data_IF_294576527437
#
_entry.id   IF_294576527437
#
_cell.length_a   1.000
_cell.length_b   1.000
_cell.length_c   1.000
_cell.angle_alpha   90.00
_cell.angle_beta   90.00
_cell.angle_gamma   90.00
#
_symmetry.space_group_name_H-M   'P 1'
#
loop_
_entity.id
_entity.type
_entity.pdbx_description
1 polymer ?
#
# COMPACT_ATOMS: atom_id res chain seq x y z
N UNK A 1 9.40 17.75 0.69
CA UNK A 1 8.32 17.07 -0.60
C UNK A 1 7.41 16.90 -0.41
N UNK A 2 6.94 17.64 -1.00
CA UNK A 2 5.08 17.51 -1.62
C UNK A 2 5.06 16.53 -1.31
N UNK A 3 3.50 16.34 -0.65
CA UNK A 3 2.54 15.06 -0.84
C UNK A 3 2.00 14.41 -1.66
N UNK A 4 2.05 15.17 -2.79
CA UNK A 4 1.71 14.86 -4.42
C UNK A 4 2.91 14.01 -4.71
N UNK A 5 4.31 14.00 -4.17
CA UNK A 5 5.17 13.12 -5.10
C UNK A 5 5.44 11.74 -4.77
N UNK A 6 4.61 11.22 -3.59
CA UNK A 6 4.76 10.50 -2.58
C UNK A 6 3.81 8.91 -3.19
N UNK A 7 2.45 9.43 -3.85
CA UNK A 7 1.73 9.01 -4.55
C UNK A 7 1.76 8.50 -5.71
N UNK A 8 2.56 9.34 -6.49
CA UNK A 8 3.00 9.48 -8.11
C UNK A 8 3.98 8.17 -7.93
N UNK A 9 4.93 7.94 -7.41
CA UNK A 9 5.53 6.92 -7.07
C UNK A 9 4.56 5.70 -6.98
N UNK A 10 3.92 5.87 -5.77
CA UNK A 10 3.07 4.08 -5.60
C UNK A 10 1.53 4.18 -6.36
N UNK A 11 1.36 4.64 -7.72
CA UNK A 11 1.22 4.78 -8.40
C UNK A 11 1.88 3.96 -9.77
N UNK A 12 2.97 4.89 -9.83
CA UNK A 12 3.97 3.87 -11.02
C UNK A 12 4.28 2.66 -10.62
N UNK A 13 4.72 2.49 -9.33
CA UNK A 13 5.08 1.06 -8.67
C UNK A 13 3.56 0.38 -8.84
N UNK A 14 2.47 0.24 -8.92
CA UNK A 14 0.79 -0.62 -9.09
C UNK A 14 1.43 -1.13 -10.50
N UNK A 15 1.43 0.04 -11.33
CA UNK A 15 1.09 -0.17 -12.19
C UNK A 15 2.19 -0.89 -13.10
N UNK A 16 3.57 -1.08 -12.95
CA UNK A 16 4.44 -1.68 -13.10
C UNK A 16 4.01 -3.23 -12.60
N UNK A 17 3.46 -3.38 -11.24
CA UNK A 17 3.59 -4.96 -10.85
C UNK A 17 2.56 -4.95 -11.68
N UNK A 18 1.26 -4.90 -12.11
CA UNK A 18 -0.08 -5.11 -12.86
C UNK A 18 0.34 -5.53 -14.55
N UNK A 19 1.34 -4.92 -15.10
CA UNK A 19 1.28 -5.21 -16.67
C UNK A 19 1.16 -6.61 -16.87
N UNK A 20 1.73 -7.75 -16.43
CA UNK A 20 2.01 -9.24 -16.61
C UNK A 20 1.62 -10.26 -15.57
N UNK A 21 0.99 -9.82 -14.63
CA UNK A 21 0.30 -11.18 -13.12
C UNK A 21 -0.84 -11.72 -13.72
N UNK A 22 -0.79 -12.36 -14.58
CA UNK A 22 -2.20 -13.44 -15.08
C UNK A 22 -3.57 -14.12 -14.36
N UNK A 23 -4.52 -13.81 -14.93
CA UNK A 23 -5.32 -15.42 -14.91
C UNK A 23 -6.65 -15.07 -14.45
N UNK A 24 -7.98 -15.53 -15.49
CA UNK A 24 -9.20 -15.77 -14.88
C UNK A 24 -9.70 -16.27 -13.62
N UNK A 25 -8.32 -16.75 -13.19
CA UNK A 25 -9.28 -17.57 -11.84
C UNK A 25 -9.64 -17.02 -10.26
N UNK A 26 -10.59 -16.10 -10.08
CA UNK A 26 -10.35 -15.41 -8.70
C UNK A 26 -11.43 -14.80 -8.66
N UNK A 27 -12.46 -14.77 -10.08
CA UNK A 27 -13.85 -14.00 -9.86
C UNK A 27 -14.66 -14.18 -8.22
N UNK A 28 -14.19 -15.11 -7.50
CA UNK A 28 -15.78 -15.36 -6.21
C UNK A 28 -14.93 -14.34 -4.87
N UNK A 29 -13.20 -14.62 -5.12
CA UNK A 29 -12.62 -13.45 -3.76
C UNK A 29 -12.86 -12.14 -4.35
N UNK A 30 -12.86 -11.72 -5.77
CA UNK A 30 -12.60 -10.47 -6.22
C UNK A 30 -13.85 -9.54 -6.04
N UNK A 31 -14.91 -10.50 -5.55
CA UNK A 31 -16.18 -9.70 -5.12
C UNK A 31 -16.29 -9.53 -3.71
N UNK A 32 -15.33 -9.80 -2.83
CA UNK A 32 -15.64 -9.64 -1.49
C UNK A 32 -14.84 -8.14 -0.78
N UNK A 33 -15.88 -7.61 -0.34
CA UNK A 33 -15.61 -6.00 -0.34
C UNK A 33 -14.25 -6.11 0.90
N UNK A 34 -12.91 -4.95 0.79
CA UNK A 34 -12.26 -5.00 1.14
C UNK A 34 -12.68 -3.72 2.63
N UNK A 35 -12.82 -4.06 4.08
CA UNK A 35 -13.42 -3.29 5.27
C UNK A 35 -11.94 -2.16 5.97
N UNK A 36 -11.87 -1.36 5.54
CA UNK A 36 -10.45 -0.87 6.05
C UNK A 36 -11.07 -0.84 7.65
N UNK A 37 -10.06 -1.24 8.74
CA UNK A 37 -10.06 -0.88 10.65
C UNK A 37 -10.81 0.94 10.51
N UNK A 38 -11.30 1.49 11.68
CA UNK A 38 -11.31 2.96 11.49
C UNK A 38 -9.99 3.08 12.49
N UNK A 39 -9.19 2.47 12.71
CA UNK A 39 -7.69 2.36 13.75
C UNK A 39 -6.64 1.21 13.18
N UNK A 40 -5.58 1.59 12.64
CA UNK A 40 -4.54 1.01 12.89
C UNK A 40 -3.19 1.35 13.59
N UNK A 41 -2.47 0.38 13.90
CA UNK A 41 -1.31 0.95 14.86
C UNK A 41 -1.56 2.41 15.72
N UNK A 42 -2.39 2.71 16.30
CA UNK A 42 -3.27 3.50 17.46
C UNK A 42 -3.27 4.38 16.88
N UNK A 43 -3.57 5.02 15.47
CA UNK A 43 -3.76 5.96 14.61
C UNK A 43 -5.28 5.71 14.13
N UNK A 44 -6.04 7.28 13.91
CA UNK A 44 -7.23 7.11 13.50
C UNK A 44 -7.09 6.83 12.13
N UNK A 45 -8.49 7.13 11.44
CA UNK A 45 -8.52 6.53 9.57
C UNK A 45 -8.32 8.03 9.59
N UNK A 46 -8.31 8.78 8.22
CA UNK A 46 -8.15 9.88 7.44
C UNK A 46 -9.69 9.71 6.85
N UNK A 47 -10.92 10.46 7.23
CA UNK A 47 -11.97 10.64 6.88
C UNK A 47 -11.87 11.52 5.93
N UNK A 48 -11.70 13.26 6.73
CA UNK A 48 -11.58 14.24 6.23
C UNK A 48 -11.57 14.45 4.72
N UNK A 49 -12.52 15.02 4.02
CA UNK A 49 -12.59 14.64 2.36
C UNK A 49 -11.67 15.53 1.97
N UNK A 50 -10.84 17.32 2.87
CA UNK A 50 -10.13 17.76 2.09
C UNK A 50 -8.92 17.05 2.05
N UNK A 51 -8.63 16.41 3.01
CA UNK A 51 -7.23 15.67 3.28
C UNK A 51 -7.30 14.61 2.69
N UNK A 52 -8.12 13.66 2.38
CA UNK A 52 -7.98 12.84 1.71
C UNK A 52 -7.90 13.27 0.12
N UNK A 53 -8.37 14.17 -0.20
CA UNK A 53 -8.64 14.90 -1.61
C UNK A 53 -6.82 15.19 -1.89
N UNK A 54 -6.07 15.86 -0.74
CA UNK A 54 -4.85 16.44 -1.52
C UNK A 54 -3.95 15.05 -1.12
N UNK A 55 -4.49 14.09 -0.13
CA UNK A 55 -3.64 12.93 -0.59
C UNK A 55 -3.88 12.10 -1.43
N UNK A 56 -5.17 12.53 -2.88
CA UNK A 56 -5.56 11.83 -3.95
C UNK A 56 -6.15 10.26 -3.50
N UNK A 57 -6.20 10.32 -1.80
CA UNK A 57 -6.84 8.59 -1.78
C UNK A 57 -7.69 8.02 -2.77
N UNK A 58 -8.89 8.72 -3.09
CA UNK A 58 -9.71 7.98 -3.69
C UNK A 58 -9.60 7.83 -5.33
N UNK A 59 -8.80 8.89 -5.63
CA UNK A 59 -8.25 8.65 -7.56
C UNK A 59 -7.41 7.32 -7.40
N UNK A 60 -6.72 7.36 -6.51
CA UNK A 60 -5.55 6.70 -6.40
C UNK A 60 -6.30 4.61 -6.09
N UNK A 61 -7.55 4.90 -5.31
CA UNK A 61 -8.48 3.93 -5.14
C UNK A 61 -8.93 3.19 -6.60
N UNK A 62 -9.69 4.39 -6.71
CA UNK A 62 -10.27 4.04 -8.47
C UNK A 62 -9.11 3.73 -9.77
N UNK A 63 -7.88 4.47 -9.63
CA UNK A 63 -6.99 3.93 -10.58
C UNK A 63 -6.69 2.53 -10.56
N UNK A 64 -6.52 2.22 -9.22
CA UNK A 64 -6.11 0.49 -8.34
C UNK A 64 -7.11 -0.37 -9.00
N UNK A 65 -8.77 0.46 -8.89
CA UNK A 65 -9.68 -0.69 -9.38
C UNK A 65 -9.85 -1.18 -11.05
N UNK A 66 -9.60 0.09 -11.45
CA UNK A 66 -10.01 -0.01 -12.86
C UNK A 66 -8.73 -0.64 -13.04
N UNK A 67 -7.24 -0.60 -12.87
CA UNK A 67 -6.00 -1.35 -13.15
C UNK A 67 -6.32 -2.71 -12.91
N UNK A 68 -6.79 -3.36 -11.81
CA UNK A 68 -7.19 -4.51 -10.96
C UNK A 68 -8.31 -5.36 -12.25
N UNK A 69 -8.11 -5.10 -13.00
CA UNK A 69 -9.70 -5.63 -13.98
C UNK A 69 -10.87 -5.41 -13.16
N UNK A 70 -11.14 -4.30 -11.94
CA UNK A 70 -12.53 -4.31 -11.30
C UNK A 70 -12.91 -4.84 -10.26
N UNK A 71 -11.27 -5.41 -9.58
CA UNK A 71 -11.35 -6.37 -8.31
C UNK A 71 -11.20 -4.93 -7.36
N UNK A 72 -11.63 -5.45 -5.93
CA UNK A 72 -11.91 -4.81 -5.02
C UNK A 72 -10.42 -4.35 -4.10
N UNK A 73 -10.58 -3.37 -4.36
CA UNK A 73 -9.24 -2.18 -3.84
C UNK A 73 -9.11 -1.17 -2.55
N UNK A 74 -8.97 -0.74 -2.06
CA UNK A 74 -9.16 0.68 -1.05
C UNK A 74 -7.46 1.05 -0.51
N UNK A 75 -8.10 2.25 -0.47
CA UNK A 75 -6.73 3.12 -0.42
C UNK A 75 -6.95 4.09 0.77
N UNK A 76 -6.29 4.08 1.97
CA UNK A 76 -6.83 4.94 3.24
C UNK A 76 -5.60 5.17 4.30
N UNK A 77 -5.54 6.04 4.61
CA UNK A 77 -5.07 6.65 5.53
C UNK A 77 -5.24 7.01 7.04
N UNK A 78 -3.90 6.38 7.80
CA UNK A 78 -3.88 6.89 9.44
C UNK A 78 -2.85 7.81 9.68
N UNK A 79 -3.70 8.89 10.84
CA UNK A 79 -2.87 9.82 11.53
C UNK A 79 -3.29 11.02 10.89
N UNK A 80 -2.45 12.09 11.09
CA UNK A 80 -2.27 13.31 10.38
C UNK A 80 -1.54 14.03 9.86
N UNK A 81 -1.60 14.98 8.58
CA UNK A 81 -0.47 15.26 8.27
C UNK A 81 0.35 16.43 8.77
N UNK A 82 -0.27 17.07 9.86
CA UNK A 82 0.78 17.77 11.23
C UNK A 82 1.83 17.09 12.03
N UNK A 83 1.10 15.42 12.19
CA UNK A 83 1.87 14.58 12.92
C UNK A 83 2.98 13.63 12.53
N UNK A 84 4.11 13.49 13.54
CA UNK A 84 5.14 12.65 12.98
C UNK A 84 5.23 11.10 12.66
N UNK A 85 3.55 10.79 12.17
CA UNK A 85 3.43 9.59 11.80
C UNK A 85 2.12 9.36 11.14
N UNK A 86 2.17 9.19 9.95
CA UNK A 86 1.38 8.92 8.73
C UNK A 86 1.69 7.79 8.10
N UNK A 87 0.64 6.98 8.02
CA UNK A 87 0.67 5.89 7.11
C UNK A 87 -0.50 5.63 5.81
N UNK A 88 -0.19 5.29 4.88
CA UNK A 88 -0.97 5.23 3.66
C UNK A 88 -0.86 3.78 3.20
N UNK A 89 -2.27 3.02 3.37
CA UNK A 89 -2.20 1.54 3.23
C UNK A 89 -3.23 1.84 2.12
N UNK A 90 -2.68 0.36 1.33
CA UNK A 90 -3.63 0.04 0.25
C UNK A 90 -3.40 -1.17 0.26
N UNK A 91 -5.00 -1.59 -0.27
CA UNK A 91 -5.57 -3.50 0.42
C UNK A 91 -5.99 -3.40 -1.00
N UNK A 92 -5.63 -4.49 -1.91
CA UNK A 92 -5.91 -5.28 -2.96
C UNK A 92 -6.30 -6.51 -3.14
N UNK A 93 -7.56 -6.82 -3.54
CA UNK A 93 -7.52 -8.48 -4.08
C UNK A 93 -6.94 -9.38 -4.85
N UNK A 94 -6.62 -10.37 -4.19
CA UNK A 94 -5.73 -11.05 -5.50
C UNK A 94 -4.38 -10.69 -4.86
N UNK A 95 -3.29 -11.71 -5.45
CA UNK A 95 -1.86 -12.43 -5.58
C UNK A 95 -0.86 -10.91 -5.96
N UNK A 96 -0.42 -10.34 -5.59
CA UNK A 96 0.83 -9.11 -6.23
C UNK A 96 2.18 -10.21 -6.66
N UNK A 97 2.61 -10.19 -6.90
CA UNK A 97 4.15 -10.51 -7.42
C UNK A 97 4.94 -9.49 -6.77
N UNK A 98 5.30 -9.55 -5.28
CA UNK A 98 5.79 -8.45 -4.65
C UNK A 98 7.39 -8.82 -4.80
N UNK A 99 7.81 -9.36 -5.02
CA UNK A 99 9.36 -9.58 -5.66
C UNK A 99 9.68 -9.28 -6.81
N UNK A 100 8.63 -9.09 -7.62
CA UNK A 100 8.87 -8.60 -9.26
C UNK A 100 8.30 -7.54 -9.51
N UNK A 101 7.68 -6.81 -8.18
CA UNK A 101 6.77 -5.52 -7.54
C UNK A 101 8.23 -4.78 -7.51
N UNK A 102 8.75 -5.48 -7.18
CA UNK A 102 10.26 -4.86 -5.71
C UNK A 102 11.08 -4.54 -6.85
N UNK A 103 11.65 -5.52 -7.68
CA UNK A 103 12.80 -5.33 -8.67
C UNK A 103 12.09 -4.22 -9.84
N UNK A 104 10.67 -3.97 -10.37
CA UNK A 104 10.49 -3.34 -11.37
C UNK A 104 10.79 -1.87 -10.84
N UNK A 105 10.50 -1.54 -9.64
CA UNK A 105 10.14 -0.59 -8.41
C UNK A 105 11.49 0.58 -8.65
N UNK A 106 12.76 -0.39 -9.32
CA UNK A 106 14.12 -0.31 -9.36
C UNK A 106 14.79 0.11 -7.66
N UNK A 107 13.85 -0.26 -6.81
CA UNK A 107 14.84 -0.98 -5.53
C UNK A 107 16.11 -1.99 -5.52
N UNK A 108 17.26 -1.49 -4.83
CA UNK A 108 18.44 -1.98 -4.85
C UNK A 108 18.13 -3.64 -3.68
N UNK A 109 18.89 -4.56 -4.37
CA UNK A 109 18.62 -5.45 -3.55
C UNK A 109 18.55 -5.67 -1.78
N UNK A 110 19.67 -4.59 -1.43
CA UNK A 110 20.28 -3.90 -0.01
C UNK A 110 19.44 -3.03 0.24
N UNK A 111 18.27 -2.32 -0.23
CA UNK A 111 17.09 -2.04 0.30
C UNK A 111 15.66 -2.74 0.74
N UNK A 112 16.04 -4.07 0.14
CA UNK A 112 14.82 -4.61 0.51
C UNK A 112 15.33 -5.78 1.53
N UNK A 113 14.34 -5.52 2.51
CA UNK A 113 14.47 -6.38 3.77
C UNK A 113 13.20 -7.02 4.60
N UNK A 114 13.49 -8.27 4.99
CA UNK A 114 12.27 -9.06 5.42
C UNK A 114 11.98 -8.78 7.00
N UNK A 115 10.95 -8.64 7.05
CA UNK A 115 11.10 -8.42 9.03
C UNK A 115 9.12 -9.02 8.89
N UNK A 116 9.79 -10.20 9.95
CA UNK A 116 8.08 -10.96 9.71
C UNK A 116 8.04 -11.64 8.82
N UNK A 117 6.49 -11.23 8.22
CA UNK A 117 5.85 -11.97 6.92
C UNK A 117 5.85 -10.85 6.18
N UNK A 118 5.93 -9.50 6.21
CA UNK A 118 6.38 -8.62 5.41
C UNK A 118 7.40 -8.38 4.62
N UNK A 119 7.31 -8.02 3.58
CA UNK A 119 8.43 -7.53 2.66
C UNK A 119 8.84 -6.00 2.52
N UNK A 120 9.96 -5.43 2.94
CA UNK A 120 9.79 -4.43 3.51
C UNK A 120 10.59 -3.55 1.73
N UNK A 121 10.87 -2.13 1.71
CA UNK A 121 11.90 -1.49 1.03
C UNK A 121 11.84 -0.08 1.93
N UNK A 122 13.38 -0.18 2.24
CA UNK A 122 14.34 1.11 3.14
C UNK A 122 13.95 2.15 2.27
N UNK A 123 13.49 3.39 2.79
CA UNK A 123 13.31 4.58 2.36
C UNK A 123 14.84 5.45 0.91
N UNK A 124 14.51 5.65 0.07
CA UNK A 124 15.92 5.53 -0.97
C UNK A 124 15.47 6.60 -1.69
N UNK A 125 16.84 7.67 -2.05
CA UNK A 125 16.17 8.66 -2.55
C UNK A 125 14.38 9.17 -1.99
N UNK A 126 13.94 9.26 -3.37
CA UNK A 126 12.28 9.67 -2.92
C UNK A 126 11.61 9.05 -2.74
N UNK A 127 11.89 7.68 -2.67
CA UNK A 127 10.74 6.90 -2.25
C UNK A 127 10.95 6.68 -0.65
N UNK A 128 9.69 6.17 -0.27
CA UNK A 128 9.66 6.64 1.37
C UNK A 128 9.24 5.01 1.73
N UNK A 129 9.49 4.85 3.04
CA UNK A 129 9.55 3.54 3.57
C UNK A 129 8.50 2.63 3.12
N UNK A 130 8.17 1.94 2.60
CA UNK A 130 6.93 0.49 2.27
C UNK A 130 7.23 -0.95 2.75
N UNK A 131 5.90 -1.32 3.12
CA UNK A 131 6.17 -2.76 3.16
C UNK A 131 4.44 -3.24 2.88
N UNK A 132 4.72 -4.35 1.78
CA UNK A 132 3.91 -5.43 1.42
C UNK A 132 3.94 -6.56 2.42
N UNK A 133 2.63 -7.03 2.46
CA UNK A 133 2.42 -8.00 2.91
C UNK A 133 0.97 -9.02 2.20
N UNK A 134 1.54 -9.80 1.63
CA UNK A 134 0.47 -10.45 0.61
C UNK A 134 0.17 -12.20 1.14
N UNK A 135 -0.64 -12.68 0.24
CA UNK A 135 -1.63 -14.21 0.17
C UNK A 135 -2.12 -14.19 -1.07
N UNK A 136 -2.31 -15.23 -1.48
CA UNK A 136 -3.30 -15.84 -3.03
C UNK A 136 -4.44 -14.56 -3.09
N UNK A 137 -4.85 -14.33 -1.64
CA UNK A 137 -6.22 -13.62 -1.92
C UNK A 137 -6.10 -12.41 -1.61
N UNK A 138 -5.63 -11.62 -0.62
CA UNK A 138 -5.13 -10.01 -0.36
C UNK A 138 -3.62 -9.67 -0.41
N UNK A 139 -3.78 -8.84 -0.83
CA UNK A 139 -2.44 -7.76 -0.33
C UNK A 139 -2.58 -6.47 0.01
N UNK A 140 -1.58 -6.41 1.10
CA UNK A 140 -1.37 -5.12 1.61
C UNK A 140 -0.10 -4.50 1.35
N UNK A 141 -0.16 -3.08 1.20
CA UNK A 141 1.04 -2.48 1.43
C UNK A 141 0.74 -1.28 2.33
N UNK A 142 1.79 -1.07 3.19
CA UNK A 142 1.82 0.19 3.85
C UNK A 142 2.79 0.69 3.56
N UNK A 143 2.46 2.20 3.70
CA UNK A 143 3.94 3.01 3.66
C UNK A 143 3.40 4.43 4.40
N UNK A 144 5.22 4.50 4.83
CA UNK A 144 5.18 5.89 5.85
C UNK A 144 5.19 6.98 4.88
N UNK A 145 4.18 7.72 5.07
CA UNK A 145 3.54 9.28 4.92
C UNK A 145 5.13 10.14 5.53
N UNK A 146 5.81 10.11 6.24
CA UNK A 146 7.28 10.59 6.85
C UNK A 146 8.33 10.03 6.14
N UNK A 147 9.03 10.85 5.99
CA UNK A 147 10.86 10.72 5.82
C UNK A 147 11.73 10.38 7.04
N UNK A 148 12.32 9.32 6.25
CA UNK A 148 13.35 8.80 7.30
C UNK A 148 12.51 7.41 8.64
N UNK A 149 11.75 7.10 7.90
CA UNK A 149 10.95 6.31 9.34
C UNK A 149 11.72 4.89 8.81
N UNK A 150 11.79 3.87 9.31
CA UNK A 150 12.53 2.87 9.15
C UNK A 150 11.54 1.45 9.21
N UNK A 151 12.13 0.69 8.53
CA UNK A 151 10.99 -0.62 7.62
C UNK A 151 10.60 -1.34 9.21
N UNK A 152 11.29 -1.42 10.12
CA UNK A 152 10.70 -1.97 11.55
C UNK A 152 8.88 -1.22 12.34
N UNK A 153 9.34 0.09 11.75
CA UNK A 153 7.79 1.18 12.21
C UNK A 153 6.62 0.43 11.06
N UNK A 154 7.28 0.66 9.86
CA UNK A 154 5.99 -0.02 9.27
C UNK A 154 5.48 -1.36 8.56
N UNK A 155 6.64 -2.30 9.13
CA UNK A 155 6.56 -3.58 8.82
C UNK A 155 5.23 -3.97 10.14
N UNK A 156 4.61 -3.93 11.07
CA UNK A 156 3.83 -4.04 12.06
C UNK A 156 2.67 -3.53 11.19
N UNK A 157 2.41 -2.16 10.86
CA UNK A 157 1.25 -1.56 10.05
C UNK A 157 0.79 -2.44 8.73
N UNK A 158 1.48 -2.96 8.57
CA UNK A 158 1.07 -4.13 7.16
C UNK A 158 0.48 -5.20 7.79
N UNK A 159 1.54 -6.15 8.61
CA UNK A 159 0.76 -7.20 9.28
C UNK A 159 -0.71 -6.82 10.32
N UNK A 160 -0.72 -5.99 10.77
CA UNK A 160 -2.31 -5.63 11.27
C UNK A 160 -2.75 -4.84 10.32
N UNK A 161 -3.24 -4.21 9.03
CA UNK A 161 -3.91 -4.09 7.85
C UNK A 161 -4.43 -5.49 7.35
N UNK A 162 -3.00 -6.07 6.92
CA UNK A 162 -3.18 -7.64 6.07
C UNK A 162 -4.24 -8.76 7.06
N UNK A 163 -4.09 -8.52 8.36
CA UNK A 163 -5.26 -9.46 9.63
C UNK A 163 -6.55 -8.74 9.21
N UNK A 164 -6.95 -7.20 9.74
CA UNK A 164 -7.76 -6.53 9.96
C UNK A 164 -8.84 -6.53 8.32
N UNK A 165 -8.07 -7.26 6.99
CA UNK A 165 -8.93 -6.64 6.34
C UNK A 165 -8.53 -8.65 5.21
N UNK A 166 -8.18 -9.45 5.83
CA UNK A 166 -7.99 -10.70 5.09
C UNK A 166 -9.51 -11.41 4.82
#
# INVERSE_FOLDING_TARGET
MTVGGILVVLLVLALLGYLWGLGPLNRLNTARGITPPAKLAGLDRITDQEIRGQLQLDQTRDALSRINDGKQATVEAYGNLDGNRMFVVIALRGKVDIDKTLADSGAAPDQIKRVGRATCVESAGNLPTQCYRGSNTLTVIAQSGNDGVAVDAVAPVAEEAFNAMK
#
